data_IF_650664707676
#
_entry.id   IF_650664707676
#
_cell.length_a   1.000
_cell.length_b   1.000
_cell.length_c   1.000
_cell.angle_alpha   90.00
_cell.angle_beta   90.00
_cell.angle_gamma   90.00
#
_symmetry.space_group_name_H-M   'P 1'
#
loop_
_entity.id
_entity.type
_entity.pdbx_description
1 polymer ?
#
# COMPACT_ATOMS: atom_id res chain seq x y z
N UNK A 1 -25.40 -36.83 21.55
CA UNK A 1 -24.36 -36.37 20.09
C UNK A 1 -25.33 -35.29 19.94
N UNK A 2 -24.84 -34.14 20.07
CA UNK A 2 -25.22 -32.87 19.99
C UNK A 2 -24.14 -32.14 18.81
N UNK A 3 -24.63 -32.40 17.64
CA UNK A 3 -23.84 -31.91 16.78
C UNK A 3 -23.62 -30.61 17.15
N UNK A 4 -22.81 -29.90 17.54
CA UNK A 4 -22.40 -28.36 17.24
C UNK A 4 -22.47 -27.95 15.94
N UNK A 5 -23.14 -27.53 15.44
CA UNK A 5 -23.22 -26.71 13.91
C UNK A 5 -22.37 -25.49 14.45
N UNK A 6 -20.92 -25.54 14.08
CA UNK A 6 -19.93 -24.48 13.45
C UNK A 6 -20.90 -23.38 12.68
N UNK A 7 -21.22 -22.16 13.27
CA UNK A 7 -21.26 -20.84 12.87
C UNK A 7 -20.46 -20.57 11.99
N UNK A 8 -20.27 -20.85 10.84
CA UNK A 8 -19.00 -20.06 10.27
C UNK A 8 -19.43 -18.48 10.07
N UNK A 9 -18.76 -17.67 10.75
CA UNK A 9 -19.08 -16.09 10.03
C UNK A 9 -19.37 -16.18 8.63
N UNK A 10 -20.94 -15.58 8.36
CA UNK A 10 -21.14 -14.66 6.97
C UNK A 10 -20.23 -13.79 6.94
N UNK A 11 -19.85 -14.33 5.16
CA UNK A 11 -19.24 -13.10 4.91
C UNK A 11 -19.89 -11.78 4.81
N UNK A 12 -19.77 -11.02 5.51
CA UNK A 12 -20.17 -9.28 5.59
C UNK A 12 -20.44 -9.00 3.98
N UNK A 13 -21.79 -8.79 3.46
CA UNK A 13 -21.57 -8.12 2.86
C UNK A 13 -20.53 -6.98 2.53
N UNK A 14 -19.86 -7.19 1.42
CA UNK A 14 -19.07 -6.22 0.88
C UNK A 14 -20.05 -4.92 0.55
N UNK A 15 -20.22 -4.01 1.00
CA UNK A 15 -21.07 -2.90 0.00
C UNK A 15 -20.32 -2.75 -1.23
N UNK A 16 -21.21 -2.46 -1.93
CA UNK A 16 -20.51 -2.23 -3.72
C UNK A 16 -19.40 -0.89 -3.26
N UNK A 17 -19.42 0.00 -2.68
CA UNK A 17 -18.43 0.80 -2.50
C UNK A 17 -17.41 0.52 -1.63
N UNK A 18 -16.78 -0.61 -1.08
CA UNK A 18 -15.81 -1.17 -0.61
C UNK A 18 -14.99 -1.42 -1.66
N UNK A 19 -16.02 -2.61 -2.40
CA UNK A 19 -15.04 -2.91 -3.90
C UNK A 19 -14.91 -2.26 -4.69
N UNK A 20 -15.15 -0.78 -5.17
CA UNK A 20 -14.76 0.09 -5.72
C UNK A 20 -13.64 0.62 -4.90
N UNK A 21 -13.42 1.05 -3.95
CA UNK A 21 -11.95 1.41 -3.24
C UNK A 21 -11.05 0.39 -3.28
N UNK A 22 -11.43 -0.64 -2.98
CA UNK A 22 -10.55 -1.49 -3.12
C UNK A 22 -9.66 -2.12 -4.59
N UNK A 23 -10.54 -1.65 -5.69
CA UNK A 23 -10.42 -2.13 -7.11
C UNK A 23 -9.69 -0.73 -7.17
N UNK A 24 -10.01 0.64 -6.68
CA UNK A 24 -9.02 2.07 -7.08
C UNK A 24 -7.91 2.10 -6.32
N UNK A 25 -7.71 1.28 -5.10
CA UNK A 25 -6.43 1.11 -4.52
C UNK A 25 -5.34 -0.45 -4.89
N UNK A 26 -5.80 -1.04 -6.16
CA UNK A 26 -5.24 -2.13 -6.90
C UNK A 26 -4.53 -1.33 -7.69
N UNK A 27 -5.53 -0.06 -8.54
CA UNK A 27 -4.80 0.10 -9.43
C UNK A 27 -3.96 1.09 -9.05
N UNK A 28 -3.67 1.98 -7.94
CA UNK A 28 -2.74 2.66 -7.64
C UNK A 28 -1.44 1.86 -7.54
N UNK A 29 -1.59 0.96 -6.49
CA UNK A 29 -0.90 -0.09 -6.22
C UNK A 29 0.11 -0.36 -7.42
N UNK A 30 -0.70 -1.31 -8.36
CA UNK A 30 -0.24 -1.40 -9.57
C UNK A 30 0.93 -0.64 -10.90
N UNK A 31 0.45 0.81 -10.46
CA UNK A 31 0.50 1.69 -11.02
C UNK A 31 1.98 2.31 -10.12
N UNK A 32 2.22 2.76 -9.17
CA UNK A 32 3.47 2.81 -8.12
C UNK A 32 4.76 1.79 -8.68
N UNK A 33 3.89 0.33 -8.61
CA UNK A 33 5.03 -0.75 -8.69
C UNK A 33 5.55 -0.63 -10.38
N UNK A 34 4.60 -0.48 -11.61
CA UNK A 34 5.11 -0.21 -12.77
C UNK A 34 6.00 1.20 -12.98
N UNK A 35 5.74 2.21 -12.44
CA UNK A 35 6.27 3.59 -12.36
C UNK A 35 7.54 3.62 -11.48
N UNK A 36 7.97 2.59 -10.53
CA UNK A 36 8.90 2.42 -9.76
C UNK A 36 10.25 1.25 -10.93
N UNK A 37 9.17 0.39 -11.34
CA UNK A 37 10.15 -0.37 -11.81
C UNK A 37 10.75 0.62 -13.36
N UNK A 38 9.87 0.77 -14.60
CA UNK A 38 9.80 1.85 -15.29
C UNK A 38 11.23 2.84 -15.06
N UNK A 39 11.35 3.55 -13.85
CA UNK A 39 12.30 4.42 -13.64
C UNK A 39 13.25 3.74 -12.95
N UNK A 40 13.93 2.37 -12.94
CA UNK A 40 14.84 1.77 -12.39
C UNK A 40 14.70 2.12 -10.73
N UNK A 41 13.68 2.18 -10.42
CA UNK A 41 13.68 2.42 -8.50
C UNK A 41 13.17 1.06 -8.05
N UNK A 42 13.20 0.24 -8.86
CA UNK A 42 12.84 -0.93 -8.67
C UNK A 42 14.01 -1.94 -7.80
N UNK A 43 14.21 -2.35 -6.23
CA UNK A 43 15.58 -2.98 -6.01
C UNK A 43 15.21 -4.60 -6.56
N UNK A 44 16.43 -5.25 -6.62
CA UNK A 44 16.97 -6.84 -6.45
C UNK A 44 17.20 -7.10 -5.10
N UNK A 45 18.03 -6.64 -4.59
CA UNK A 45 18.75 -7.05 -2.94
C UNK A 45 17.27 -6.82 -2.26
N UNK A 46 17.13 -7.89 -1.32
CA UNK A 46 15.81 -8.02 -0.62
C UNK A 46 16.49 -7.57 0.42
N UNK A 47 16.36 -6.05 1.81
CA UNK A 47 16.89 -6.24 2.55
C UNK A 47 16.29 -7.10 3.58
N UNK A 48 17.04 -7.29 5.15
CA UNK A 48 17.14 -7.95 5.82
C UNK A 48 15.48 -7.80 6.65
N UNK A 49 15.33 -9.17 7.25
CA UNK A 49 14.03 -8.87 8.04
C UNK A 49 14.15 -7.99 9.62
N UNK A 50 15.13 -8.00 9.84
CA UNK A 50 15.39 -6.53 11.01
C UNK A 50 15.41 -5.42 10.35
N UNK A 51 15.90 -5.07 9.38
CA UNK A 51 15.45 -3.61 8.50
C UNK A 51 14.25 -3.76 8.51
N UNK A 52 13.55 -4.46 7.95
CA UNK A 52 12.12 -4.44 7.87
C UNK A 52 11.31 -4.37 9.05
N UNK A 53 11.84 -4.76 9.71
CA UNK A 53 10.72 -4.59 11.34
C UNK A 53 11.41 -3.15 12.23
N UNK A 54 11.72 -2.73 11.35
CA UNK A 54 12.31 -1.42 12.18
C UNK A 54 10.77 -0.24 12.72
N UNK A 55 10.93 0.27 14.10
CA UNK A 55 9.32 0.39 14.59
C UNK A 55 9.32 2.42 14.15
N UNK A 56 10.71 2.66 13.58
CA UNK A 56 10.33 3.94 13.59
C UNK A 56 9.54 4.04 11.80
N UNK A 57 8.95 5.12 11.71
CA UNK A 57 7.60 5.33 10.69
C UNK A 57 8.62 4.81 9.23
N UNK A 58 8.10 4.40 8.40
CA UNK A 58 8.34 4.17 7.33
C UNK A 58 9.33 3.40 7.09
N UNK A 59 9.84 2.99 8.63
CA UNK A 59 11.12 2.01 8.51
C UNK A 59 12.55 3.32 8.24
N UNK A 60 12.76 4.60 8.31
CA UNK A 60 12.94 5.62 7.62
C UNK A 60 14.54 5.69 8.04
N UNK A 61 15.04 4.49 9.38
CA UNK A 61 16.05 4.58 10.12
C UNK A 61 17.14 3.39 9.48
N UNK A 62 16.39 2.34 8.52
CA UNK A 62 17.13 1.59 8.30
C UNK A 62 16.97 0.94 6.84
N UNK A 63 15.83 1.52 5.76
CA UNK A 63 15.35 1.29 4.56
C UNK A 63 15.25 2.87 3.90
N UNK A 64 15.61 2.44 2.85
CA UNK A 64 15.43 3.53 1.35
C UNK A 64 13.98 3.90 1.17
N UNK A 65 13.53 5.00 1.22
CA UNK A 65 11.94 4.78 0.71
C UNK A 65 11.43 3.96 -0.32
N UNK A 66 12.30 3.74 -1.23
CA UNK A 66 12.08 3.04 -2.25
C UNK A 66 11.73 1.23 -1.82
N UNK A 67 12.81 1.11 -0.91
CA UNK A 67 12.66 -0.20 -0.39
C UNK A 67 11.33 -0.57 0.11
N UNK A 68 11.12 0.55 1.43
CA UNK A 68 9.93 0.42 1.67
C UNK A 68 8.57 0.64 0.79
N UNK A 69 8.37 0.72 0.00
CA UNK A 69 7.39 1.01 -0.59
C UNK A 69 7.51 -0.59 -1.43
N UNK A 70 8.25 -0.75 -2.38
CA UNK A 70 8.80 -2.12 -2.93
C UNK A 70 8.17 -3.51 -1.68
N UNK A 71 9.01 -3.24 -0.54
CA UNK A 71 8.51 -4.74 0.42
C UNK A 71 7.89 -4.76 1.12
N UNK A 72 7.39 -2.98 1.34
CA UNK A 72 6.43 -3.29 3.14
C UNK A 72 5.05 -2.99 2.31
N UNK A 73 5.12 -1.78 1.50
CA UNK A 73 4.43 -1.07 1.38
C UNK A 73 3.33 -1.76 0.02
N UNK A 74 3.99 -2.50 -0.84
CA UNK A 74 3.06 -3.02 -1.93
C UNK A 74 2.18 -4.50 -1.46
N UNK A 75 3.45 -5.19 -0.82
CA UNK A 75 2.72 -6.65 -0.49
C UNK A 75 1.89 -6.68 0.46
N UNK A 76 2.12 -5.23 1.31
CA UNK A 76 0.69 -5.24 2.74
C UNK A 76 -0.70 -4.93 1.96
N UNK A 77 -0.19 -3.82 0.99
CA UNK A 77 -1.73 -3.48 -0.18
C UNK A 77 -2.15 -4.83 -0.59
N UNK A 78 -1.42 -5.39 -1.22
CA UNK A 78 -1.94 -6.24 -1.95
C UNK A 78 -2.53 -7.54 -1.61
N UNK A 79 -2.09 -7.89 0.11
CA UNK A 79 -3.03 -8.90 0.95
C UNK A 79 -4.11 -8.40 1.60
N UNK A 80 -4.22 -7.03 1.89
CA UNK A 80 -5.05 -6.52 2.08
C UNK A 80 -6.51 -6.08 1.27
N UNK A 81 -6.11 -5.96 -0.33
CA UNK A 81 -6.86 -6.10 -1.58
C UNK A 81 -7.46 -7.34 -1.46
N UNK A 82 -6.72 -8.33 -1.76
CA UNK A 82 -6.71 -9.80 -1.86
C UNK A 82 -7.94 -10.25 -0.68
N UNK A 83 -7.61 -10.11 0.36
CA UNK A 83 -8.79 -10.47 1.55
C UNK A 83 -9.52 -9.21 2.11
N UNK A 84 -10.00 -8.55 0.52
CA UNK A 84 -11.18 -7.41 0.84
C UNK A 84 -11.39 -6.64 2.31
N UNK A 85 -9.83 -6.77 3.08
CA UNK A 85 -10.05 -5.66 3.98
C UNK A 85 -9.98 -4.69 4.20
N UNK A 86 -10.23 -3.73 5.08
CA UNK A 86 -10.39 -2.33 4.90
C UNK A 86 -9.00 -1.71 4.60
N UNK A 87 -9.47 -0.60 4.12
CA UNK A 87 -8.54 0.38 3.67
C UNK A 87 -8.18 1.22 5.05
N UNK A 88 -6.77 1.39 5.35
CA UNK A 88 -6.52 2.55 6.80
C UNK A 88 -7.42 3.24 6.75
N UNK A 89 -7.39 3.74 7.80
CA UNK A 89 -7.77 5.01 8.49
C UNK A 89 -7.10 6.13 8.11
N UNK A 90 -5.79 6.29 8.36
CA UNK A 90 -5.04 7.73 7.43
C UNK A 90 -3.95 7.27 6.64
N UNK A 91 -3.63 7.70 5.87
CA UNK A 91 -2.31 7.75 4.91
C UNK A 91 -1.66 9.30 4.67
N UNK A 92 -0.21 8.56 4.88
CA UNK A 92 0.69 9.96 4.43
C UNK A 92 1.50 9.82 3.92
N UNK A 93 1.33 8.67 3.01
CA UNK A 93 2.84 8.13 1.78
C UNK A 93 3.42 9.28 1.21
N UNK A 94 2.01 10.28 0.58
CA UNK A 94 2.55 11.16 -0.05
C UNK A 94 3.95 11.96 0.15
N UNK A 95 3.53 12.73 1.26
CA UNK A 95 4.25 13.55 2.07
C UNK A 95 5.25 12.75 2.15
N UNK A 96 5.56 11.63 2.53
CA UNK A 96 6.82 11.24 2.84
C UNK A 96 7.70 11.02 1.36
N UNK A 97 7.04 10.67 0.40
CA UNK A 97 7.53 10.38 -1.07
C UNK A 97 7.87 11.51 -1.67
N UNK A 98 7.11 13.04 -1.63
CA UNK A 98 7.88 14.02 -1.70
C UNK A 98 9.34 14.57 -1.20
N UNK A 99 9.60 14.13 0.32
CA UNK A 99 10.32 14.29 0.95
C UNK A 99 11.48 13.76 0.80
N UNK A 100 11.63 12.34 0.05
CA UNK A 100 12.43 11.57 -0.03
C UNK A 100 12.45 11.17 -1.88
N UNK A 101 11.97 11.62 -2.32
CA UNK A 101 12.20 11.60 -4.11
C UNK A 101 12.56 12.82 -4.53
N UNK A 102 13.12 13.50 -5.62
CA UNK A 102 13.37 14.18 -5.63
C UNK A 102 12.80 14.62 -7.03
N UNK A 103 12.05 14.18 -7.03
CA UNK A 103 10.41 14.60 -8.46
C UNK A 103 11.79 15.10 -9.87
N UNK A 104 12.57 14.98 -9.79
CA UNK A 104 13.31 15.27 -11.27
C UNK A 104 13.23 13.81 -12.43
N UNK A 105 12.65 12.91 -11.98
CA UNK A 105 12.70 11.89 -13.13
C UNK A 105 11.05 12.01 -13.67
N UNK A 106 10.64 11.42 -14.50
CA UNK A 106 9.32 11.38 -14.93
C UNK A 106 8.90 10.22 -14.39
N UNK A 107 9.79 9.15 -13.96
CA UNK A 107 8.87 7.85 -13.20
C UNK A 107 8.72 8.61 -11.46
N UNK A 108 9.85 9.17 -11.22
CA UNK A 108 9.65 9.79 -9.60
C UNK A 108 8.34 10.42 -9.39
N UNK A 109 8.15 11.27 -10.53
CA UNK A 109 6.71 12.11 -10.62
C UNK A 109 5.83 11.70 -10.51
N UNK A 110 6.19 10.13 -11.25
CA UNK A 110 4.12 9.83 -11.32
C UNK A 110 4.56 9.13 -9.88
N UNK A 111 5.41 8.30 -9.74
CA UNK A 111 5.33 7.49 -8.26
C UNK A 111 4.87 8.34 -7.18
N UNK A 112 4.99 10.07 -6.99
CA UNK A 112 4.31 10.99 -6.04
C UNK A 112 2.62 11.21 -6.40
N UNK A 113 2.90 11.34 -7.82
CA UNK A 113 1.13 11.68 -7.88
C UNK A 113 0.05 10.25 -7.80
N UNK A 114 0.94 9.08 -8.10
CA UNK A 114 0.03 7.91 -7.43
C UNK A 114 -0.52 7.80 -5.90
N UNK A 115 0.55 8.10 -5.29
CA UNK A 115 0.62 7.87 -3.89
C UNK A 115 -0.04 9.13 -3.35
N UNK A 116 -0.19 10.56 -3.86
CA UNK A 116 -0.97 11.20 -3.69
C UNK A 116 -2.56 11.27 -4.02
N UNK A 117 -2.80 10.08 -5.16
CA UNK A 117 -4.33 9.63 -5.50
C UNK A 117 -4.68 8.38 -4.36
N UNK A 118 -3.92 7.91 -3.63
CA UNK A 118 -4.09 7.00 -2.85
C UNK A 118 -4.08 7.50 -1.59
N UNK A 119 -3.69 8.45 -1.03
CA UNK A 119 -3.67 9.21 0.02
C UNK A 119 -4.64 9.43 0.10
N UNK A 120 -5.83 10.70 -0.63
CA UNK A 120 -6.85 10.64 -0.96
C UNK A 120 -8.15 9.76 -1.33
N UNK A 121 -8.25 9.37 -1.97
CA UNK A 121 -8.84 7.64 -1.95
C UNK A 121 -9.23 7.39 -0.12
N UNK A 122 -7.82 7.02 0.45
CA UNK A 122 -7.75 6.86 1.76
C UNK A 122 -8.38 8.09 2.87
N UNK A 123 -8.00 9.23 2.90
CA UNK A 123 -9.27 9.85 3.36
C UNK A 123 -10.75 10.19 2.87
N UNK A 124 -10.99 9.89 1.74
CA UNK A 124 -12.34 9.56 1.71
C UNK A 124 -13.20 8.96 2.07
N UNK A 125 -12.60 7.24 2.27
CA UNK A 125 -13.65 6.23 2.73
C UNK A 125 -13.24 6.10 4.24
N UNK A 126 -12.76 7.12 4.98
CA UNK A 126 -12.09 7.26 6.43
C UNK A 126 -13.54 8.25 6.53
N UNK A 127 -13.99 9.07 6.00
CA UNK A 127 -15.20 9.92 6.81
C UNK A 127 -16.38 9.83 6.82
#
# INVERSE_FOLDING_TARGET
>A
MVAVLISQPVPTMTSPQNSQALAQAADCVLAVEQAMRDGGLWHTDVPTPAAMASRTPFCADTLAFTEWLQFIFVPRMRELIETGGPLPSASGIAVMAEAKLTGNSSAENLVIEVLAAFDRLVEREAG
#
